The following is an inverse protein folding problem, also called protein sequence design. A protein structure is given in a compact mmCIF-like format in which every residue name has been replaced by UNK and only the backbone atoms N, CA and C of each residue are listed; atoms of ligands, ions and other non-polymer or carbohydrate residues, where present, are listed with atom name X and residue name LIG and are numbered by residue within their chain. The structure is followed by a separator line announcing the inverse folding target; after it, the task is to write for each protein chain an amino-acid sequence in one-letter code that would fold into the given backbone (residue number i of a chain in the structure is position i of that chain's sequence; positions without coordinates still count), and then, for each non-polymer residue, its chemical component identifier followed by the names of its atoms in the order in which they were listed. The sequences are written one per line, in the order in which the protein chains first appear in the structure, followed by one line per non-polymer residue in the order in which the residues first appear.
data_IF_935247564135
#
_entry.id   IF_935247564135
#
_cell.length_a   1.000
_cell.length_b   1.000
_cell.length_c   1.000
_cell.angle_alpha   90.00
_cell.angle_beta   90.00
_cell.angle_gamma   90.00
#
_symmetry.space_group_name_H-M   'P 1'
#
loop_
_entity.id
_entity.type
_entity.pdbx_description
1 polymer ?
#
# COMPACT_ATOMS: atom_id res chain seq x y z
N UNK A 1 4.64 18.01 18.58
CA UNK A 1 4.95 17.13 18.06
C UNK A 1 6.07 17.16 18.24
N UNK A 2 6.44 15.66 17.61
CA UNK A 2 7.88 15.37 17.98
C UNK A 2 8.52 15.54 16.50
N UNK A 3 9.60 15.89 16.70
CA UNK A 3 10.25 16.66 15.16
C UNK A 3 10.84 14.89 14.61
N UNK A 4 9.86 14.70 13.12
CA UNK A 4 9.83 13.76 12.38
C UNK A 4 10.80 14.18 11.15
N UNK A 5 12.09 13.65 11.05
CA UNK A 5 12.57 13.56 9.97
C UNK A 5 12.46 12.79 8.10
N UNK A 6 12.86 13.05 7.35
CA UNK A 6 12.51 11.93 6.54
C UNK A 6 14.01 11.23 6.41
N UNK A 7 14.92 11.41 7.15
CA UNK A 7 15.97 10.26 7.40
C UNK A 7 15.51 9.25 8.34
N UNK A 8 14.27 9.40 9.23
CA UNK A 8 13.80 8.84 10.30
C UNK A 8 12.78 7.99 9.64
N UNK A 9 11.94 8.26 8.42
CA UNK A 9 11.23 7.29 7.93
C UNK A 9 11.66 6.62 6.39
N UNK A 10 13.32 6.88 5.94
CA UNK A 10 13.43 6.52 5.08
C UNK A 10 13.76 5.19 4.90
N UNK A 11 14.15 4.32 5.85
CA UNK A 11 14.62 2.74 6.31
C UNK A 11 13.32 2.20 6.30
N UNK A 12 12.25 2.77 6.37
CA UNK A 12 10.55 2.20 6.61
C UNK A 12 10.40 1.99 5.39
N UNK A 13 10.03 2.83 4.83
CA UNK A 13 10.15 3.13 3.25
C UNK A 13 10.75 1.88 2.47
N UNK A 14 11.93 2.01 2.42
CA UNK A 14 12.30 0.80 1.82
C UNK A 14 12.26 -0.61 2.18
N UNK A 15 12.13 -0.78 3.59
CA UNK A 15 11.63 -2.24 4.02
C UNK A 15 9.52 -2.19 3.28
N UNK A 16 9.18 -1.76 3.45
CA UNK A 16 7.99 -1.50 2.67
C UNK A 16 8.13 -1.97 1.50
N UNK A 17 9.02 -1.05 0.49
CA UNK A 17 9.36 -1.30 -1.13
C UNK A 17 9.78 -2.67 -1.58
N UNK A 18 10.42 -3.34 -0.31
CA UNK A 18 11.20 -4.68 -0.59
C UNK A 18 9.79 -6.03 -0.23
N UNK A 19 8.92 -5.39 1.30
CA UNK A 19 8.04 -6.05 1.13
C UNK A 19 7.24 -6.07 -0.04
N UNK A 20 6.63 -4.99 -0.48
CA UNK A 20 5.90 -5.08 -1.48
C UNK A 20 6.16 -5.85 -2.68
N UNK A 21 7.47 -5.81 -3.29
CA UNK A 21 8.09 -6.21 -4.20
C UNK A 21 8.14 -7.75 -4.77
N UNK A 22 8.52 -8.02 -2.96
CA UNK A 22 8.13 -9.86 -2.91
C UNK A 22 6.49 -10.40 -3.07
N UNK A 23 5.95 -9.44 -2.71
CA UNK A 23 4.46 -9.69 -2.30
C UNK A 23 3.65 -10.11 -4.11
N UNK A 24 4.45 -9.33 -4.74
CA UNK A 24 3.69 -8.84 -6.36
C UNK A 24 4.82 -10.29 -6.74
N UNK A 25 5.57 -11.01 -6.76
CA UNK A 25 6.47 -11.70 -7.26
C UNK A 25 5.78 -12.88 -6.81
N UNK A 26 5.51 -13.04 -5.50
CA UNK A 26 5.09 -14.41 -4.78
C UNK A 26 3.66 -14.31 -5.47
N UNK A 27 2.80 -13.50 -5.77
CA UNK A 27 1.35 -13.77 -6.43
C UNK A 27 1.52 -13.80 -7.59
N UNK A 28 2.25 -13.27 -8.84
CA UNK A 28 2.50 -13.89 -10.27
C UNK A 28 3.02 -15.80 -10.63
N UNK A 29 3.27 -15.83 -9.35
CA UNK A 29 3.43 -17.51 -9.42
C UNK A 29 1.89 -17.84 -10.07
N UNK A 30 0.71 -17.31 -9.68
CA UNK A 30 -0.58 -18.20 -10.12
C UNK A 30 -1.02 -17.19 -11.01
N UNK A 31 -1.86 -18.20 -11.93
CA UNK A 31 -2.22 -16.88 -13.05
C UNK A 31 -3.47 -16.29 -12.25
N UNK A 32 -4.09 -15.44 -13.12
CA UNK A 32 -5.25 -14.74 -12.73
C UNK A 32 -6.21 -14.92 -12.00
N UNK A 33 -6.56 -16.33 -12.02
CA UNK A 33 -7.66 -16.85 -11.00
C UNK A 33 -8.98 -15.89 -11.21
N UNK A 34 -9.79 -15.41 -11.90
CA UNK A 34 -10.86 -14.82 -12.12
C UNK A 34 -11.79 -15.33 -11.12
N UNK A 35 -12.18 -16.43 -10.73
CA UNK A 35 -13.49 -16.91 -10.16
C UNK A 35 -13.04 -15.92 -8.73
N UNK A 36 -11.97 -15.99 -8.36
CA UNK A 36 -11.57 -15.55 -6.67
C UNK A 36 -11.81 -13.68 -6.66
N UNK A 37 -12.37 -13.12 -7.66
CA UNK A 37 -12.85 -12.07 -7.49
C UNK A 37 -14.06 -11.42 -8.04
N UNK A 38 -14.64 -12.63 -8.20
CA UNK A 38 -15.92 -12.49 -9.11
C UNK A 38 -17.11 -12.95 -7.14
N UNK A 39 -18.02 -11.88 -7.39
CA UNK A 39 -18.67 -11.80 -6.32
C UNK A 39 -20.16 -13.19 -6.40
N UNK A 40 -20.08 -13.93 -5.59
CA UNK A 40 -20.89 -15.38 -5.37
C UNK A 40 -20.11 -16.71 -6.34
N UNK A 41 -19.31 -16.50 -7.23
CA UNK A 41 -18.70 -17.26 -8.40
C UNK A 41 -18.30 -18.50 -7.54
N UNK A 42 -17.39 -18.16 -6.05
CA UNK A 42 -16.95 -19.39 -5.12
C UNK A 42 -18.07 -19.67 -3.91
N UNK A 43 -19.18 -19.38 -3.90
CA UNK A 43 -19.86 -19.56 -2.84
C UNK A 43 -19.50 -20.14 -1.53
N UNK A 44 -19.66 -18.67 -0.19
CA UNK A 44 -18.97 -19.31 0.89
C UNK A 44 -19.94 -18.74 2.12
N UNK A 45 -20.44 -19.99 2.39
CA UNK A 45 -21.52 -19.55 3.49
C UNK A 45 -21.48 -18.76 4.46
N UNK A 46 -22.57 -17.64 5.09
CA UNK A 46 -23.15 -16.44 5.58
C UNK A 46 -21.53 -15.18 5.37
N UNK A 47 -21.51 -15.34 3.95
CA UNK A 47 -20.38 -14.40 3.22
C UNK A 47 -21.36 -13.58 2.04
N UNK A 48 -21.18 -12.32 1.86
CA UNK A 48 -21.55 -11.62 0.74
C UNK A 48 -20.32 -10.82 0.07
N UNK A 49 -19.79 -11.36 -1.33
CA UNK A 49 -18.90 -10.90 -1.86
C UNK A 49 -17.79 -11.94 -2.58
N UNK A 50 -16.56 -11.38 -3.13
CA UNK A 50 -15.71 -12.79 -3.50
C UNK A 50 -15.02 -13.32 -2.77
N UNK A 51 -13.94 -14.14 -3.04
CA UNK A 51 -13.43 -14.96 -2.14
C UNK A 51 -12.41 -14.23 -1.24
N UNK A 52 -11.57 -13.57 -2.55
CA UNK A 52 -10.32 -12.49 -2.06
C UNK A 52 -11.23 -11.57 -0.52
N UNK A 53 -12.16 -11.10 -1.25
CA UNK A 53 -12.71 -9.85 -0.09
C UNK A 53 -13.24 -10.84 1.37
N UNK A 54 -13.44 -12.64 1.48
CA UNK A 54 -13.62 -13.29 2.39
C UNK A 54 -12.28 -13.12 3.37
N UNK A 55 -11.41 -13.72 2.57
CA UNK A 55 -10.44 -14.32 3.14
C UNK A 55 -9.52 -13.02 3.87
N UNK A 56 -9.21 -11.71 3.29
CA UNK A 56 -8.74 -9.76 3.53
C UNK A 56 -9.93 -10.04 5.16
N UNK A 57 -11.07 -9.95 4.51
CA UNK A 57 -11.79 -9.94 5.60
C UNK A 57 -11.86 -10.78 7.39
N UNK A 58 -11.78 -12.03 7.03
CA UNK A 58 -11.02 -13.02 8.01
C UNK A 58 -10.05 -12.66 8.57
N UNK A 59 -8.72 -12.04 8.19
CA UNK A 59 -7.50 -12.09 8.21
C UNK A 59 -7.46 -10.72 8.74
N UNK A 60 -8.43 -9.76 8.13
CA UNK A 60 -8.57 -8.63 9.31
C UNK A 60 -9.48 -8.48 10.75
N UNK A 61 -10.01 -9.16 10.51
CA UNK A 61 -10.58 -10.13 12.23
C UNK A 61 -9.54 -10.34 12.94
N UNK A 62 -8.63 -11.47 12.83
CA UNK A 62 -7.91 -11.79 13.01
C UNK A 62 -6.93 -10.74 14.29
N UNK A 63 -6.14 -9.87 13.05
CA UNK A 63 -5.57 -8.85 13.04
C UNK A 63 -5.89 -7.48 14.02
N UNK A 64 -7.00 -7.15 14.04
CA UNK A 64 -7.96 -6.12 14.88
C UNK A 64 -7.93 -6.42 16.30
N UNK A 65 -8.00 -7.85 16.73
CA UNK A 65 -8.27 -8.22 18.04
C UNK A 65 -6.76 -8.18 18.72
N UNK A 66 -5.29 -7.83 18.09
CA UNK A 66 -4.23 -8.13 18.24
C UNK A 66 -3.74 -6.80 18.40
N UNK A 67 -4.84 -5.63 17.76
CA UNK A 67 -4.44 -4.17 17.81
C UNK A 67 -3.29 -3.67 16.52
N UNK A 68 -3.40 -4.73 15.52
CA UNK A 68 -3.26 -3.96 14.36
C UNK A 68 -3.36 -2.84 14.00
N UNK A 69 -4.73 -2.04 13.67
CA UNK A 69 -5.52 -1.18 13.10
C UNK A 69 -5.51 -0.04 14.61
N UNK A 70 -4.63 -0.64 15.61
CA UNK A 70 -4.94 0.86 16.62
C UNK A 70 -3.42 1.35 16.41
N UNK A 71 -2.08 0.73 15.29
CA UNK A 71 -0.87 1.20 15.04
C UNK A 71 -1.04 2.76 13.92
N UNK A 72 -0.63 3.97 14.25
CA UNK A 72 -0.85 4.98 13.36
C UNK A 72 -0.12 4.81 11.74
N UNK A 73 -0.45 3.58 11.30
CA UNK A 73 0.93 3.02 9.49
C UNK A 73 -0.19 1.87 9.40
N UNK A 74 -1.51 1.84 10.07
CA UNK A 74 -2.16 0.35 9.34
C UNK A 74 -3.44 0.88 9.32
N UNK A 75 -3.77 0.61 8.00
CA UNK A 75 -5.15 0.96 7.48
C UNK A 75 -6.09 -0.59 7.56
N UNK A 76 -7.56 -0.81 8.35
CA UNK A 76 -8.24 -1.68 7.53
C UNK A 76 -8.94 -1.51 6.32
N UNK A 77 -8.76 -1.99 5.29
CA UNK A 77 -10.31 -2.27 4.22
C UNK A 77 -11.68 -2.56 4.58
N UNK A 78 -11.67 -3.34 6.04
CA UNK A 78 -13.08 -3.20 6.85
C UNK A 78 -13.74 -2.65 7.59
N UNK A 79 -14.94 -1.97 7.83
CA UNK A 79 -14.75 -1.66 9.04
C UNK A 79 -15.28 -2.31 10.40
N UNK A 80 -16.37 -3.17 10.07
CA UNK A 80 -16.75 -4.22 10.73
C UNK A 80 -16.07 -4.80 12.00
N UNK A 81 -14.89 -4.78 12.12
CA UNK A 81 -14.37 -5.73 12.60
C UNK A 81 -14.29 -5.33 14.52
N UNK A 82 -13.95 -6.98 14.97
CA UNK A 82 -14.12 -7.35 16.56
C UNK A 82 -13.80 -6.52 17.52
N UNK A 83 -14.06 -6.00 18.73
CA UNK A 83 -13.42 -5.90 19.76
C UNK A 83 -11.69 -6.17 19.72
N UNK A 84 -10.71 -5.18 20.28
CA UNK A 84 -9.39 -5.68 20.76
C UNK A 84 -9.75 -6.50 21.70
N UNK A 85 -8.86 -7.71 22.10
CA UNK A 85 -8.88 -8.62 23.43
C UNK A 85 -7.16 -7.88 24.15
N UNK A 86 -6.56 -7.63 23.71
CA UNK A 86 -5.28 -7.23 24.34
C UNK A 86 -5.13 -5.66 25.15
N UNK A 87 -4.79 -5.32 25.93
CA UNK A 87 -4.27 -4.05 26.78
C UNK A 87 -3.79 -3.09 25.47
N UNK A 88 -4.52 -1.39 26.03
CA UNK A 88 -4.09 -0.61 25.28
C UNK A 88 -2.17 -0.28 25.31
N UNK A 89 -2.06 -0.20 23.98
CA UNK A 89 -0.41 0.88 24.10
C UNK A 89 -0.76 2.43 23.64
N UNK A 90 0.46 2.69 24.25
CA UNK A 90 0.30 4.00 23.86
C UNK A 90 1.20 3.83 22.82
N UNK A 91 0.96 5.05 21.80
CA UNK A 91 2.05 5.08 20.72
C UNK A 91 2.29 6.54 20.52
N UNK A 92 3.28 6.82 20.55
CA UNK A 92 3.96 8.33 20.13
C UNK A 92 3.85 8.66 18.93
N UNK A 93 2.77 8.75 18.35
CA UNK A 93 1.94 9.06 16.83
C UNK A 93 2.70 10.72 16.85
N UNK A 94 3.81 10.58 16.12
CA UNK A 94 3.99 11.55 14.97
C UNK A 94 3.19 12.66 14.26
N UNK A 95 1.82 12.38 14.50
CA UNK A 95 0.58 12.17 13.04
C UNK A 95 -0.37 13.21 14.24
N UNK A 96 -0.98 14.33 12.92
CA UNK A 96 -2.14 14.90 13.67
C UNK A 96 -3.50 13.70 13.57
N UNK A 97 -4.65 13.81 14.20
CA UNK A 97 -5.55 12.75 14.09
C UNK A 97 -6.10 12.96 12.36
N UNK A 98 -6.65 11.89 12.13
CA UNK A 98 -6.96 12.41 10.87
C UNK A 98 -7.71 10.68 10.42
N UNK A 99 -8.86 10.83 9.47
CA UNK A 99 -9.41 9.82 9.52
C UNK A 99 -9.48 9.26 7.32
N UNK A 100 -8.24 9.47 7.02
CA UNK A 100 -7.48 8.69 5.53
C UNK A 100 -7.76 7.70 5.70
N UNK A 101 -8.28 7.09 5.05
CA UNK A 101 -8.36 5.72 4.36
C UNK A 101 -8.22 5.81 2.88
N UNK A 102 -7.78 5.50 2.22
CA UNK A 102 -7.68 5.06 0.36
C UNK A 102 -7.77 3.70 -0.07
N UNK A 103 -8.48 2.69 1.18
CA UNK A 103 -8.05 1.55 0.67
C UNK A 103 -9.52 0.87 -0.39
N UNK A 104 -10.10 1.33 -0.40
CA UNK A 104 -11.14 1.24 -1.55
C UNK A 104 -10.20 1.27 -2.50
N UNK A 105 -9.56 2.91 -2.91
CA UNK A 105 -9.37 2.77 -3.64
C UNK A 105 -7.95 1.83 -4.49
N UNK A 106 -7.37 1.47 -3.44
CA UNK A 106 -6.07 0.30 -3.60
C UNK A 106 -7.03 -0.92 -3.44
N UNK A 107 -8.15 -1.31 -3.37
CA UNK A 107 -8.63 -2.49 -3.78
C UNK A 107 -8.61 -2.35 -5.14
N UNK A 108 -9.57 -1.55 -5.77
CA UNK A 108 -9.91 -1.23 -7.12
C UNK A 108 -8.92 -1.47 -7.85
N UNK A 109 -7.88 -0.64 -7.71
CA UNK A 109 -6.47 -0.82 -8.77
C UNK A 109 -6.09 -2.35 -8.20
N UNK A 110 -6.11 -2.75 -7.16
CA UNK A 110 -4.85 -4.12 -7.34
C UNK A 110 -6.24 -5.32 -8.19
N UNK A 111 -7.63 -5.19 -7.99
CA UNK A 111 -8.27 -6.01 -8.55
C UNK A 111 -8.05 -5.57 -10.30
N UNK A 112 -8.53 -4.46 -10.36
CA UNK A 112 -8.62 -4.06 -12.30
C UNK A 112 -7.23 -3.84 -12.85
N UNK A 113 -6.08 -3.41 -12.15
CA UNK A 113 -5.05 -3.13 -12.78
C UNK A 113 -3.53 -3.71 -12.85
N UNK A 114 -3.17 -3.62 -11.38
CA UNK A 114 -2.24 -4.62 -10.48
C UNK A 114 -2.19 -5.63 -11.05
N UNK A 115 -3.28 -6.86 -10.82
CA UNK A 115 -3.27 -8.13 -11.17
C UNK A 115 -3.18 -8.48 -12.23
N UNK A 116 -3.68 -8.26 -13.60
CA UNK A 116 -3.29 -8.14 -15.22
C UNK A 116 -2.29 -7.56 -15.51
N UNK A 117 -0.93 -6.82 -14.81
CA UNK A 117 -0.17 -6.44 -15.32
C UNK A 117 0.90 -8.44 -14.37
N UNK A 118 0.53 -8.39 -13.32
CA UNK A 118 1.57 -9.26 -13.01
C UNK A 118 1.52 -10.41 -13.35
N UNK A 119 0.25 -11.09 -13.62
CA UNK A 119 -0.33 -12.44 -13.83
C UNK A 119 -0.38 -13.13 -14.81
N UNK A 120 -0.52 -13.97 -15.43
CA UNK A 120 -0.64 -14.45 -16.57
C UNK A 120 -2.30 -14.51 -16.31
N UNK A 121 -2.67 -14.25 -17.66
CA UNK A 121 -4.20 -14.62 -17.91
C UNK A 121 -5.03 -16.24 -17.76
N UNK A 122 -5.94 -16.50 -17.35
CA UNK A 122 -6.23 -17.66 -17.19
C UNK A 122 -6.69 -18.35 -15.51
N UNK A 123 -6.86 -19.18 -15.79
CA UNK A 123 -6.85 -20.22 -14.47
C UNK A 123 -6.19 -21.68 -14.24
N UNK A 124 -5.14 -21.46 -12.74
CA UNK A 124 -4.79 -22.51 -12.12
C UNK A 124 -5.02 -23.30 -10.77
N UNK A 125 -6.23 -23.00 -10.46
CA UNK A 125 -7.51 -23.65 -9.41
C UNK A 125 -6.50 -23.40 -8.15
N UNK A 126 -5.73 -22.50 -8.46
CA UNK A 126 -4.81 -21.80 -6.88
C UNK A 126 -5.19 -21.49 -6.12
N UNK A 127 -6.72 -21.38 -6.10
CA UNK A 127 -7.73 -20.40 -5.30
C UNK A 127 -6.97 -20.16 -3.75
N UNK A 128 -6.93 -20.85 -2.92
CA UNK A 128 -6.36 -20.14 -2.06
C UNK A 128 -5.11 -19.84 -1.49
N UNK A 129 -4.09 -20.24 -2.58
CA UNK A 129 -2.69 -19.71 -2.46
C UNK A 129 -2.81 -18.05 -3.17
N UNK A 130 -3.69 -18.10 -4.38
CA UNK A 130 -3.62 -16.76 -5.11
C UNK A 130 -4.22 -15.40 -3.77
N UNK A 131 -5.76 -16.11 -3.25
CA UNK A 131 -6.26 -15.28 -2.22
C UNK A 131 -4.88 -14.71 -0.85
N UNK A 132 -4.62 -15.89 -0.48
CA UNK A 132 -3.44 -15.91 0.60
C UNK A 132 -1.97 -14.47 0.24
N UNK A 133 -1.98 -14.61 -1.38
CA UNK A 133 -1.02 -13.47 -1.62
C UNK A 133 -2.08 -12.43 -1.89
N UNK A 134 -3.04 -11.96 -2.40
CA UNK A 134 -3.59 -11.11 -2.35
C UNK A 134 -3.51 -10.34 -1.26
N UNK A 135 -4.14 -11.12 -0.13
CA UNK A 135 -4.11 -10.21 1.36
C UNK A 135 -2.97 -9.69 1.48
N UNK A 136 -1.18 -10.69 1.45
CA UNK A 136 -0.22 -10.17 1.66
C UNK A 136 -0.37 -8.58 0.89
N UNK A 137 -0.31 -9.13 -0.30
CA UNK A 137 -0.21 -7.52 -1.25
C UNK A 137 -0.91 -6.28 -0.97
N UNK A 138 -2.00 -6.57 -0.54
CA UNK A 138 -3.25 -5.36 -0.29
C UNK A 138 -2.70 -4.65 0.67
N UNK A 139 -2.44 -5.51 1.82
CA UNK A 139 -1.79 -4.83 2.76
C UNK A 139 -0.51 -4.13 2.93
N UNK A 140 0.59 -4.76 2.11
CA UNK A 140 1.89 -4.30 1.94
C UNK A 140 1.18 -3.08 1.39
N UNK A 141 1.07 -2.74 0.38
CA UNK A 141 0.52 -1.57 -0.60
C UNK A 141 -0.54 -0.55 0.20
N UNK A 142 -1.56 -1.18 1.15
CA UNK A 142 -1.58 -0.07 2.15
C UNK A 142 -1.33 0.57 3.00
N UNK A 143 -0.28 -0.34 3.66
CA UNK A 143 0.92 0.52 4.53
C UNK A 143 1.67 1.30 3.80
N UNK A 144 2.24 1.12 2.41
CA UNK A 144 3.02 1.66 1.93
C UNK A 144 2.42 2.75 1.26
N UNK A 145 1.22 3.02 1.17
CA UNK A 145 0.78 4.52 0.14
C UNK A 145 0.52 4.86 1.82
N UNK A 146 -0.47 4.40 2.42
CA UNK A 146 -0.84 5.75 3.75
C UNK A 146 0.13 5.92 4.39
N UNK A 147 1.64 5.20 4.10
CA UNK A 147 2.56 6.40 5.16
C UNK A 147 3.16 7.48 4.29
N UNK A 148 2.16 7.79 3.48
CA UNK A 148 2.20 9.02 2.67
C UNK A 148 2.09 10.07 4.14
N UNK A 149 1.47 10.01 4.65
CA UNK A 149 0.71 10.44 6.08
C UNK A 149 2.28 10.79 6.93
N UNK A 150 3.21 10.12 7.28
CA UNK A 150 4.32 10.34 7.50
C UNK A 150 5.45 10.87 6.89
N UNK A 151 5.36 10.86 5.68
CA UNK A 151 6.15 11.57 4.53
C UNK A 151 5.76 13.28 4.50
N UNK A 152 4.23 13.52 3.98
CA UNK A 152 4.06 14.57 4.75
C UNK A 152 4.19 15.97 5.75
N UNK A 153 3.84 14.83 6.97
CA UNK A 153 4.34 15.79 8.03
C UNK A 153 5.86 15.85 8.24
N UNK A 154 6.57 15.16 7.96
CA UNK A 154 8.26 15.57 7.69
C UNK A 154 8.57 16.57 6.52
N UNK A 155 7.66 17.03 5.81
CA UNK A 155 7.51 17.94 4.67
C UNK A 155 7.68 18.73 5.44
N UNK A 156 5.99 18.94 5.80
CA UNK A 156 5.48 20.16 6.53
C UNK A 156 5.99 20.58 7.45
N UNK A 157 6.71 19.43 8.63
CA UNK A 157 8.17 20.23 9.58
C UNK A 157 9.33 20.92 9.10
N UNK A 158 9.36 20.28 7.66
CA UNK A 158 10.76 21.36 7.09
C UNK A 158 10.87 22.29 6.43
N UNK A 159 9.54 22.51 5.94
CA UNK A 159 8.81 24.12 5.57
C UNK A 159 7.62 24.36 5.56
N UNK A 160 7.15 24.60 6.73
CA UNK A 160 5.97 24.64 8.00
C UNK A 160 5.40 26.35 6.63
N UNK A 161 6.59 27.36 6.71
CA UNK A 161 6.08 28.60 6.09
C UNK A 161 4.84 28.26 4.78
N UNK A 162 5.96 27.67 3.83
CA UNK A 162 5.69 27.32 2.54
C UNK A 162 3.80 26.21 2.21
N UNK A 163 3.82 25.32 3.16
CA UNK A 163 3.06 24.54 3.40
C UNK A 163 1.70 25.29 4.09
N UNK A 164 1.82 26.07 5.33
CA UNK A 164 0.82 26.96 6.17
C UNK A 164 -0.06 27.93 5.14
N UNK A 165 1.00 28.77 4.08
CA UNK A 165 0.28 29.31 3.29
C UNK A 165 -0.61 28.54 2.50
N UNK A 166 -0.53 27.79 1.87
CA UNK A 166 -1.02 26.55 0.84
C UNK A 166 -2.02 25.62 1.57
N UNK A 167 -2.25 25.34 2.76
CA UNK A 167 -3.27 24.95 3.51
C UNK A 167 -4.11 25.75 3.80
N UNK A 168 -3.96 27.02 4.32
CA UNK A 168 -4.59 28.04 4.60
C UNK A 168 -5.80 28.26 3.20
N UNK A 169 -5.00 28.74 2.01
CA UNK A 169 -5.61 28.71 0.72
C UNK A 169 -6.47 27.79 -0.03
N UNK A 170 -6.21 26.48 0.84
CA UNK A 170 -6.78 25.11 0.25
C UNK A 170 -6.48 24.93 -0.95
N UNK A 171 -5.31 24.88 -1.14
CA UNK A 171 -4.87 25.16 -2.77
C UNK A 171 -4.38 23.39 -2.79
N UNK A 172 -5.02 22.29 -2.96
CA UNK A 172 -4.66 21.09 -3.05
C UNK A 172 -3.74 21.18 -3.87
N UNK A 173 -3.96 21.60 -5.70
CA UNK A 173 -3.06 21.39 -6.45
C UNK A 173 -1.37 22.45 -6.44
N UNK A 174 -2.08 23.28 -5.39
CA UNK A 174 -0.05 24.17 -5.00
C UNK A 174 0.25 23.01 -4.39
N UNK A 175 -0.10 22.45 -3.48
CA UNK A 175 0.34 21.30 -2.59
C UNK A 175 1.44 20.16 -3.06
N UNK A 176 0.19 19.50 -4.24
CA UNK A 176 0.38 18.78 -4.93
C UNK A 176 2.02 18.71 -5.94
N UNK A 177 2.17 19.98 -6.87
CA UNK A 177 3.09 20.83 -6.98
C UNK A 177 4.53 20.54 -6.39
N UNK A 178 4.36 21.24 -5.16
CA UNK A 178 5.42 21.09 -4.33
C UNK A 178 6.03 19.53 -3.79
N UNK A 179 5.19 18.80 -3.74
CA UNK A 179 5.26 17.26 -3.51
C UNK A 179 6.01 16.84 -4.60
N UNK A 180 5.69 16.92 -5.32
CA UNK A 180 6.59 15.96 -6.95
C UNK A 180 8.18 16.57 -6.91
N UNK A 181 9.12 14.99 -6.59
CA UNK A 181 10.36 15.50 -7.26
C UNK A 181 10.33 14.59 -7.93
N UNK A 182 10.60 14.45 -9.20
CA UNK A 182 10.99 13.88 -10.21
C UNK A 182 12.45 13.27 -10.15
N UNK A 183 13.60 13.84 -9.42
CA UNK A 183 14.58 13.20 -8.84
C UNK A 183 14.66 12.18 -8.14
N UNK A 184 13.50 12.73 -7.13
CA UNK A 184 13.20 11.14 -6.15
C UNK A 184 12.30 9.87 -6.82
N UNK A 185 11.59 10.50 -7.11
CA UNK A 185 10.82 9.70 -8.21
C UNK A 185 11.74 8.44 -9.07
N UNK A 186 12.48 8.93 -10.06
CA UNK A 186 13.60 8.62 -11.09
C UNK A 186 14.23 7.42 -10.00
N UNK A 187 14.70 8.03 -8.82
CA UNK A 187 15.72 7.48 -7.70
C UNK A 187 14.69 5.82 -7.27
N UNK A 188 13.63 6.21 -7.10
CA UNK A 188 12.78 5.15 -6.61
C UNK A 188 12.34 4.06 -7.65
N UNK A 189 12.24 4.56 -8.72
CA UNK A 189 11.78 3.63 -9.70
C UNK A 189 12.97 2.84 -9.88
N UNK A 190 14.27 3.18 -10.54
CA UNK A 190 15.10 2.92 -10.70
C UNK A 190 15.50 1.39 -9.59
N UNK A 191 15.22 1.87 -8.30
CA UNK A 191 15.73 0.79 -6.99
C UNK A 191 15.17 0.07 -7.05
N UNK A 192 13.73 0.13 -7.10
CA UNK A 192 12.41 -0.43 -7.15
C UNK A 192 13.12 -1.83 -8.60
N UNK A 193 12.98 -1.78 -9.93
CA UNK A 193 13.42 -2.13 -10.95
C UNK A 193 14.77 -2.79 -10.69
N UNK A 194 15.74 -3.01 -10.08
CA UNK A 194 17.14 -3.55 -9.61
C UNK A 194 16.54 -4.28 -8.35
N UNK A 195 15.63 -4.08 -7.37
CA UNK A 195 15.09 -5.12 -6.56
C UNK A 195 14.80 -6.02 -7.32
N UNK A 196 13.52 -5.72 -7.95
CA UNK A 196 12.46 -6.92 -8.96
C UNK A 196 13.45 -7.71 -9.67
N UNK A 197 14.47 -7.05 -10.35
CA UNK A 197 15.21 -7.94 -10.81
C UNK A 197 15.97 -8.67 -10.10
N UNK A 198 16.98 -8.68 -9.03
CA UNK A 198 17.58 -9.61 -8.09
C UNK A 198 16.70 -10.50 -7.12
N UNK A 199 15.05 -10.28 -6.86
CA UNK A 199 14.11 -10.99 -6.38
C UNK A 199 14.04 -11.89 -7.06
N UNK A 200 13.54 -11.54 -8.56
CA UNK A 200 12.76 -12.44 -9.58
C UNK A 200 14.13 -13.41 -9.80
N UNK A 201 15.08 -13.67 -9.47
CA UNK A 201 16.01 -14.35 -10.44
C UNK A 201 16.81 -15.91 -9.09
N UNK A 202 16.61 -17.18 -9.66
CA UNK A 202 17.51 -17.81 -8.98
C UNK A 202 18.89 -17.60 -9.00
N UNK A 203 19.75 -17.88 -7.52
CA UNK A 203 20.88 -17.42 -7.67
C UNK A 203 21.85 -18.25 -8.19
N UNK A 204 22.93 -17.71 -9.58
CA UNK A 204 23.50 -19.04 -10.04
C UNK A 204 23.01 -19.19 -12.04
N UNK A 205 21.80 -18.77 -12.13
CA UNK A 205 21.39 -18.91 -13.42
C UNK A 205 21.63 -17.78 -14.26
N UNK A 206 22.62 -18.34 -15.48
CA UNK A 206 22.78 -17.66 -16.65
C UNK A 206 21.41 -16.73 -17.59
N UNK A 207 20.62 -17.68 -17.58
CA UNK A 207 19.14 -16.85 -17.94
C UNK A 207 17.93 -17.10 -17.58
N UNK A 208 17.63 -16.23 -15.89
CA UNK A 208 16.91 -16.61 -15.55
C UNK A 208 15.59 -15.78 -15.94
N UNK A 209 14.57 -16.77 -15.99
CA UNK A 209 13.20 -16.65 -16.26
C UNK A 209 11.89 -15.75 -15.33
N UNK A 210 12.08 -14.53 -15.32
CA UNK A 210 11.77 -13.80 -14.49
C UNK A 210 10.30 -14.29 -14.53
N UNK A 211 9.17 -14.24 -13.48
CA UNK A 211 8.03 -14.64 -13.10
C UNK A 211 6.88 -13.58 -13.61
N UNK A 212 7.63 -12.13 -12.96
CA UNK A 212 7.21 -11.12 -13.21
C UNK A 212 8.22 -10.03 -14.25
N UNK A 213 7.80 -9.64 -15.10
CA UNK A 213 8.77 -8.51 -15.61
C UNK A 213 8.86 -7.23 -14.90
N UNK A 214 10.17 -7.46 -14.39
CA UNK A 214 10.72 -6.35 -13.55
C UNK A 214 10.68 -4.95 -13.46
N UNK A 215 10.10 -4.44 -14.85
CA UNK A 215 9.78 -3.58 -15.84
C UNK A 215 8.16 -3.24 -15.01
N UNK A 216 7.90 -4.34 -15.21
CA UNK A 216 6.26 -3.95 -14.75
C UNK A 216 5.77 -3.72 -13.38
N UNK A 217 6.84 -3.98 -12.49
CA UNK A 217 6.78 -3.70 -10.68
C UNK A 217 7.09 -2.30 -10.98
N UNK A 218 8.08 -1.83 -11.74
CA UNK A 218 8.34 -0.41 -11.94
C UNK A 218 7.59 0.73 -12.41
N UNK A 219 6.64 -0.04 -13.51
CA UNK A 219 5.39 0.49 -13.91
C UNK A 219 4.45 0.86 -13.13
N UNK A 220 4.06 -0.51 -11.94
CA UNK A 220 2.85 -0.17 -11.12
C UNK A 220 3.37 0.68 -9.83
N UNK A 221 4.50 0.90 -9.65
CA UNK A 221 4.93 1.90 -9.15
C UNK A 221 4.84 3.39 -9.20
N UNK A 222 4.89 3.70 -10.64
CA UNK A 222 5.31 5.18 -11.71
C UNK A 222 3.78 5.71 -11.22
N UNK A 223 2.86 4.59 -11.75
CA UNK A 223 1.20 4.99 -12.47
C UNK A 223 0.30 4.97 -11.58
N UNK A 224 0.99 4.51 -10.17
CA UNK A 224 -0.02 4.22 -9.21
C UNK A 224 0.32 4.44 -8.13
N UNK A 225 1.68 3.51 -7.18
CA UNK A 225 1.52 3.82 -5.84
C UNK A 225 1.86 5.26 -5.87
N UNK A 226 3.02 5.56 -6.54
CA UNK A 226 3.66 6.95 -5.93
C UNK A 226 2.33 7.88 -6.36
N UNK A 227 1.09 7.85 -7.46
CA UNK A 227 0.36 8.80 -7.08
C UNK A 227 -0.66 8.51 -6.09
N UNK A 228 -0.73 7.84 -5.69
CA UNK A 228 -1.82 7.44 -4.71
C UNK A 228 -1.25 8.01 -3.68
N UNK A 229 0.06 7.75 -3.30
CA UNK A 229 1.24 8.06 -2.34
C UNK A 229 0.78 9.42 -2.00
N UNK A 230 0.97 10.50 -2.97
CA UNK A 230 0.65 11.71 -3.28
C UNK A 230 -0.79 12.10 -3.07
N UNK A 231 -1.73 11.64 -3.32
CA UNK A 231 -3.12 11.79 -2.72
C UNK A 231 -2.92 11.99 -1.57
N UNK A 232 -2.46 10.92 -0.52
CA UNK A 232 -2.62 10.51 1.07
C UNK A 232 -1.87 11.65 1.33
N UNK A 233 -0.59 12.55 0.63
CA UNK A 233 0.16 13.18 1.68
C UNK A 233 -0.55 14.17 1.41
N UNK A 234 -1.56 14.93 -0.08
CA UNK A 234 -2.26 15.81 0.20
C UNK A 234 -3.24 16.27 0.78
N UNK A 235 -4.13 15.14 1.16
CA UNK A 235 -5.43 14.78 1.70
C UNK A 235 -4.89 15.01 3.22
N UNK A 236 -3.99 14.77 3.74
CA UNK A 236 -3.20 14.90 5.20
C UNK A 236 -2.92 16.19 5.27
N UNK A 237 -2.02 16.82 4.49
CA UNK A 237 -1.65 18.32 4.64
C UNK A 237 -3.02 18.80 4.87
N UNK A 238 -3.91 19.42 3.96
CA UNK A 238 -5.06 20.17 4.34
C UNK A 238 -5.95 19.87 5.23
N UNK A 239 -5.58 18.98 5.93
CA UNK A 239 -6.41 18.73 7.11
C UNK A 239 -5.57 19.14 8.86
N UNK A 240 -4.04 19.09 8.29
CA UNK A 240 -2.87 19.45 9.14
C UNK A 240 -3.34 20.53 10.41
N UNK A 241 -4.15 21.56 9.74
CA UNK A 241 -3.75 22.58 10.72
C UNK A 241 -4.95 23.06 11.03
N UNK A 242 -6.18 21.74 11.17
CA UNK A 242 -7.82 21.95 11.80
C UNK A 242 -7.63 21.39 12.91
N UNK A 243 -6.37 21.94 14.00
CA UNK A 243 -6.32 21.70 15.09
C UNK A 243 -6.52 22.69 15.85
#
# INVERSE_FOLDING_TARGET
MKDLKLDDIRNQLIRQEETLIFSLIERAQFKFNEPIYLDAEIPIPGFEGCFCDYLLYETEKVHAKVRRYTSPDEEPFFTDLPDIVLPAVAYNVPLIPNAINVNADIMALYKDQILKQICQPGDCGNYGSSATCDVICLQALSKRIHYGKFVAEAKFQADEETYTALINARDAKGIEECLINKAVEAKVLARVESKATTYGQEPGEENPEFKVNPQAIAQIYEDYIIPLTIKVEVDYLLQRLDS
#
